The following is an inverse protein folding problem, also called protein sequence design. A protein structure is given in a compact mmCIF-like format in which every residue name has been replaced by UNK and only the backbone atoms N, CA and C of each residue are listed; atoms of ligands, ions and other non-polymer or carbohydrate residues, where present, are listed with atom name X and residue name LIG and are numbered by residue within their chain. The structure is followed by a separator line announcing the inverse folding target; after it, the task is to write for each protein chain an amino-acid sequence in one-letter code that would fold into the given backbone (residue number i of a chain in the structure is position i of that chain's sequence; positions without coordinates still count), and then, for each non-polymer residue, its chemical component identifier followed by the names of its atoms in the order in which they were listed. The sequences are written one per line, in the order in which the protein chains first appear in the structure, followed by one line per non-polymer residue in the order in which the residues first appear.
data_IF_271068543689
#
_entry.id   IF_271068543689
#
_cell.length_a   1.000
_cell.length_b   1.000
_cell.length_c   1.000
_cell.angle_alpha   90.00
_cell.angle_beta   90.00
_cell.angle_gamma   90.00
#
_symmetry.space_group_name_H-M   'P 1'
#
loop_
_entity.id
_entity.type
_entity.pdbx_description
1 polymer ?
#
# COMPACT_ATOMS: atom_id res chain seq x y z
N UNK A 1 -61.93 -11.70 1.64
CA UNK A 1 -61.32 -12.80 2.72
C UNK A 1 -61.62 -13.23 4.17
N UNK A 2 -62.56 -13.97 4.50
CA UNK A 2 -62.53 -14.03 5.95
C UNK A 2 -61.44 -14.25 6.87
N UNK A 3 -61.25 -13.07 7.49
CA UNK A 3 -60.32 -13.10 8.82
C UNK A 3 -60.27 -14.49 9.76
N UNK A 4 -59.22 -15.13 9.54
CA UNK A 4 -59.10 -16.29 10.28
C UNK A 4 -59.78 -16.02 12.10
N UNK A 5 -60.04 -16.57 12.75
CA UNK A 5 -61.03 -16.17 13.61
C UNK A 5 -60.35 -17.38 14.74
N UNK A 6 -59.91 -16.96 15.67
CA UNK A 6 -59.58 -17.88 16.95
C UNK A 6 -60.81 -18.13 17.59
N UNK A 7 -61.45 -19.50 17.44
CA UNK A 7 -62.74 -19.96 18.11
C UNK A 7 -61.93 -21.01 19.38
N UNK A 8 -62.56 -20.68 20.29
CA UNK A 8 -62.01 -21.72 21.61
C UNK A 8 -63.15 -22.15 22.27
N UNK A 9 -63.40 -23.52 22.48
CA UNK A 9 -64.39 -24.02 23.33
C UNK A 9 -64.01 -24.46 24.50
N UNK A 10 -64.49 -24.16 25.55
CA UNK A 10 -64.54 -25.02 27.29
C UNK A 10 -65.58 -25.38 27.29
N UNK A 11 -65.71 -26.81 28.19
CA UNK A 11 -66.98 -27.15 28.39
C UNK A 11 -68.64 -26.81 28.24
N UNK A 12 -68.55 -26.59 26.56
CA UNK A 12 -69.26 -26.49 25.59
C UNK A 12 -69.90 -25.16 25.53
N UNK A 13 -68.93 -24.16 25.74
CA UNK A 13 -69.42 -22.36 25.40
C UNK A 13 -68.49 -22.10 24.54
N UNK A 14 -68.54 -21.82 23.31
CA UNK A 14 -67.74 -21.05 22.42
C UNK A 14 -67.69 -19.53 22.09
N UNK A 15 -66.16 -19.40 22.54
CA UNK A 15 -65.69 -17.91 22.98
C UNK A 15 -65.08 -17.21 21.63
N UNK A 16 -65.71 -16.38 20.72
CA UNK A 16 -64.76 -15.84 19.48
C UNK A 16 -64.38 -14.53 19.76
N UNK A 17 -62.91 -14.79 19.49
CA UNK A 17 -62.00 -13.39 20.03
C UNK A 17 -61.95 -13.04 18.71
N UNK A 18 -62.33 -11.13 18.40
CA UNK A 18 -62.14 -10.70 17.48
C UNK A 18 -60.47 -10.22 17.20
N UNK A 19 -60.07 -10.17 16.13
CA UNK A 19 -58.69 -9.05 16.61
C UNK A 19 -59.25 -7.82 15.70
N UNK A 20 -58.92 -6.88 16.87
CA UNK A 20 -59.34 -5.49 16.47
C UNK A 20 -58.25 -5.59 15.40
N UNK A 21 -58.81 -4.62 14.47
CA UNK A 21 -57.70 -3.57 13.42
C UNK A 21 -56.46 -2.50 14.71
N UNK A 22 -55.36 -2.25 14.55
CA UNK A 22 -54.64 -1.65 14.98
C UNK A 22 -55.12 -0.33 14.59
N UNK A 23 -55.81 1.16 15.61
CA UNK A 23 -55.87 2.13 15.70
C UNK A 23 -54.79 3.10 14.68
N UNK A 24 -54.78 3.62 13.80
CA UNK A 24 -54.02 4.41 13.55
C UNK A 24 -53.09 4.96 14.46
N UNK A 25 -51.75 4.90 14.80
CA UNK A 25 -51.00 5.53 15.62
C UNK A 25 -50.30 6.79 15.20
N UNK A 26 -50.46 7.59 15.70
CA UNK A 26 -50.20 9.12 15.42
C UNK A 26 -49.08 9.19 15.52
N UNK A 27 -48.62 10.10 14.06
CA UNK A 27 -47.55 9.97 13.35
C UNK A 27 -46.04 10.78 14.06
N UNK A 28 -45.53 10.22 14.81
CA UNK A 28 -43.97 10.83 15.39
C UNK A 28 -43.72 11.31 15.08
N UNK A 29 -43.15 12.95 15.43
CA UNK A 29 -42.55 13.75 14.95
C UNK A 29 -40.98 14.28 15.73
N UNK A 30 -40.02 13.94 15.83
CA UNK A 30 -39.08 14.01 16.43
C UNK A 30 -38.28 15.20 16.13
N UNK A 31 -38.18 16.56 16.87
CA UNK A 31 -37.53 17.45 16.46
C UNK A 31 -36.31 17.46 17.57
N UNK A 32 -34.81 17.68 16.92
CA UNK A 32 -33.47 17.97 17.68
C UNK A 32 -32.85 19.04 17.45
N UNK A 33 -32.29 19.86 18.44
CA UNK A 33 -31.96 21.37 18.12
C UNK A 33 -30.24 20.56 17.83
N UNK A 34 -29.78 20.78 16.42
CA UNK A 34 -28.44 20.35 15.96
C UNK A 34 -27.61 21.68 16.32
N UNK A 35 -27.62 22.75 17.35
CA UNK A 35 -26.70 23.52 17.78
C UNK A 35 -26.47 23.92 19.19
N UNK A 36 -25.82 24.28 19.63
CA UNK A 36 -24.94 24.42 21.01
C UNK A 36 -25.48 25.82 21.46
N UNK A 37 -26.32 26.75 20.75
CA UNK A 37 -26.72 27.88 21.52
C UNK A 37 -28.27 27.71 21.91
N UNK A 38 -29.05 29.17 22.41
CA UNK A 38 -30.38 28.64 23.28
C UNK A 38 -31.82 28.43 22.39
N UNK A 39 -32.09 27.33 22.64
CA UNK A 39 -33.44 26.76 22.60
C UNK A 39 -34.57 27.47 21.87
N UNK A 40 -34.84 27.81 20.60
CA UNK A 40 -36.53 28.15 20.11
C UNK A 40 -37.72 27.70 20.32
N UNK A 41 -37.95 25.90 20.05
CA UNK A 41 -38.35 25.35 20.36
C UNK A 41 -38.67 24.83 21.73
N UNK A 42 -39.70 24.77 22.24
CA UNK A 42 -40.29 24.59 23.36
C UNK A 42 -40.51 22.78 24.36
N UNK A 43 -41.46 22.93 23.66
CA UNK A 43 -42.04 21.36 24.02
C UNK A 43 -43.51 21.34 22.68
N UNK A 44 -44.09 20.04 22.91
CA UNK A 44 -45.16 19.67 21.77
C UNK A 44 -46.63 19.18 23.15
N UNK A 45 -47.43 20.03 23.03
CA UNK A 45 -48.66 19.28 23.61
C UNK A 45 -49.80 18.78 22.71
N UNK A 46 -49.69 17.49 23.05
CA UNK A 46 -50.55 17.20 22.07
C UNK A 46 -50.23 16.93 20.55
N UNK A 47 -51.09 17.59 19.79
CA UNK A 47 -50.77 18.03 18.21
C UNK A 47 -50.26 19.62 17.65
N UNK A 48 -49.79 20.37 19.18
CA UNK A 48 -49.43 21.65 18.64
C UNK A 48 -47.82 21.47 19.46
N UNK A 49 -47.07 22.23 18.43
CA UNK A 49 -45.56 22.66 18.51
C UNK A 49 -45.69 24.19 18.91
N UNK A 50 -44.93 24.09 20.53
CA UNK A 50 -45.12 25.19 20.95
C UNK A 50 -43.30 25.63 21.10
N UNK A 51 -43.24 27.19 19.76
CA UNK A 51 -41.73 27.83 20.03
C UNK A 51 -41.62 28.87 21.33
N UNK A 52 -40.90 29.28 21.55
CA UNK A 52 -40.58 30.51 22.58
C UNK A 52 -40.62 31.89 21.62
N UNK A 53 -41.03 32.93 22.17
CA UNK A 53 -40.77 34.01 21.14
C UNK A 53 -39.35 35.24 21.68
N UNK A 54 -39.07 35.47 20.09
CA UNK A 54 -37.94 36.29 19.69
C UNK A 54 -38.00 37.54 20.01
N UNK A 55 -37.20 38.29 21.09
CA UNK A 55 -37.18 39.45 20.74
C UNK A 55 -36.08 40.34 21.36
N UNK A 56 -35.48 41.75 20.26
CA UNK A 56 -34.41 41.85 20.11
C UNK A 56 -34.27 42.27 21.52
N UNK A 57 -33.15 42.83 21.59
CA UNK A 57 -32.47 43.74 22.79
C UNK A 57 -31.20 44.25 22.65
N UNK A 58 -30.51 45.67 23.37
CA UNK A 58 -29.42 46.35 23.33
C UNK A 58 -29.27 46.81 21.85
N UNK A 59 -30.10 47.17 20.91
CA UNK A 59 -30.38 48.03 19.95
C UNK A 59 -30.43 47.23 18.71
N UNK A 60 -30.71 45.77 18.98
CA UNK A 60 -30.79 44.78 17.82
C UNK A 60 -32.08 44.56 17.69
N UNK A 61 -33.04 44.95 16.42
CA UNK A 61 -34.30 44.46 16.46
C UNK A 61 -34.58 43.35 15.92
N UNK A 62 -35.87 42.21 16.22
CA UNK A 62 -36.02 41.13 15.80
C UNK A 62 -37.69 41.57 15.32
N UNK A 63 -37.74 41.72 13.68
CA UNK A 63 -38.96 42.09 12.39
C UNK A 63 -39.33 40.81 12.12
N UNK A 64 -40.77 40.29 12.42
CA UNK A 64 -41.51 39.63 11.36
C UNK A 64 -41.59 39.80 10.04
N UNK A 65 -41.21 39.57 9.04
CA UNK A 65 -41.62 40.16 7.60
C UNK A 65 -42.45 38.77 6.79
N UNK A 66 -43.09 38.38 6.65
CA UNK A 66 -43.78 37.56 6.24
C UNK A 66 -43.59 36.13 6.74
N UNK A 67 -42.85 34.96 6.14
CA UNK A 67 -42.34 34.25 5.98
C UNK A 67 -40.70 34.03 7.06
N UNK A 68 -40.16 35.21 7.41
CA UNK A 68 -39.38 35.16 7.82
C UNK A 68 -39.11 36.18 9.36
N UNK A 69 -38.16 35.84 10.05
CA UNK A 69 -37.67 36.76 11.21
C UNK A 69 -36.37 36.77 10.92
N UNK A 70 -36.53 38.61 10.72
CA UNK A 70 -34.96 39.27 10.46
C UNK A 70 -34.57 39.89 11.65
N UNK A 71 -33.30 39.43 12.40
CA UNK A 71 -32.67 39.92 13.31
C UNK A 71 -31.50 40.73 12.80
N UNK A 72 -31.50 42.39 13.17
CA UNK A 72 -30.54 43.18 12.69
C UNK A 72 -30.21 44.41 13.17
N UNK A 73 -29.24 44.87 13.09
CA UNK A 73 -28.78 45.56 14.39
C UNK A 73 -28.54 47.30 13.80
N UNK A 74 -30.10 47.57 13.89
CA UNK A 74 -30.60 48.81 12.83
C UNK A 74 -30.09 50.33 13.93
N UNK A 75 -29.09 50.44 14.52
CA UNK A 75 -28.42 51.69 14.94
C UNK A 75 -27.70 52.28 13.96
N UNK A 76 -28.59 52.57 13.15
CA UNK A 76 -27.51 53.93 12.32
C UNK A 76 -28.08 55.26 12.34
N UNK A 77 -27.20 56.39 12.08
CA UNK A 77 -27.88 57.46 11.96
C UNK A 77 -28.45 58.56 13.26
N UNK A 78 -27.20 58.65 14.04
CA UNK A 78 -27.73 59.87 14.76
C UNK A 78 -26.09 60.72 15.31
N UNK A 79 -24.94 59.92 14.75
CA UNK A 79 -23.73 60.49 15.46
C UNK A 79 -23.02 60.98 14.05
N UNK A 80 -23.29 61.62 13.42
CA UNK A 80 -22.63 61.95 12.24
C UNK A 80 -23.08 63.86 12.15
N UNK A 81 -24.00 64.14 13.26
CA UNK A 81 -24.50 65.61 13.22
C UNK A 81 -23.36 66.10 14.14
N UNK A 82 -22.55 65.58 14.98
CA UNK A 82 -21.48 66.10 16.06
C UNK A 82 -20.05 66.72 15.13
N UNK A 83 -19.85 66.23 14.15
CA UNK A 83 -18.81 66.64 13.36
C UNK A 83 -18.71 67.94 12.64
N UNK A 84 -19.73 68.89 12.60
CA UNK A 84 -20.38 70.00 11.79
C UNK A 84 -20.24 70.81 12.69
N UNK A 85 -19.82 70.62 13.79
CA UNK A 85 -20.50 72.56 14.86
C UNK A 85 -18.59 72.47 15.61
N UNK A 86 -17.79 71.83 15.47
CA UNK A 86 -16.50 71.81 15.97
C UNK A 86 -15.94 72.82 14.82
N UNK A 87 -15.80 74.02 15.98
CA UNK A 87 -14.86 75.22 15.86
C UNK A 87 -13.17 75.23 16.06
N UNK A 88 -12.82 74.06 16.37
CA UNK A 88 -11.37 73.62 17.07
C UNK A 88 -10.69 73.04 16.24
N UNK A 89 -10.92 73.24 14.90
CA UNK A 89 -9.85 72.80 13.63
C UNK A 89 -8.59 73.45 13.94
N UNK A 90 -7.09 72.75 13.76
CA UNK A 90 -6.11 73.69 14.30
C UNK A 90 -5.66 73.69 12.55
N UNK A 91 -6.12 73.57 11.62
CA UNK A 91 -5.66 74.11 10.31
C UNK A 91 -6.47 75.27 9.85
N UNK A 92 -6.08 76.55 10.21
CA UNK A 92 -6.89 77.45 9.40
C UNK A 92 -7.52 77.96 8.18
N UNK A 93 -7.74 76.98 7.36
CA UNK A 93 -8.08 76.37 5.86
C UNK A 93 -9.33 76.55 6.27
N UNK A 94 -10.55 77.79 5.92
CA UNK A 94 -11.79 77.57 5.63
C UNK A 94 -11.99 76.88 4.15
N UNK A 95 -12.00 75.67 4.17
CA UNK A 95 -12.70 74.88 2.89
C UNK A 95 -14.07 74.47 3.28
N UNK A 96 -14.53 74.77 4.48
CA UNK A 96 -15.84 74.29 5.24
C UNK A 96 -16.77 75.14 4.80
N UNK A 97 -16.46 76.31 4.86
CA UNK A 97 -17.32 77.83 4.54
C UNK A 97 -17.68 77.85 3.53
N UNK A 98 -17.44 77.19 2.11
CA UNK A 98 -17.88 77.29 0.89
C UNK A 98 -19.18 77.22 0.51
N UNK A 99 -20.17 78.83 0.67
CA UNK A 99 -21.43 78.65 0.31
C UNK A 99 -21.45 77.87 -1.33
N UNK A 100 -22.39 78.01 -2.00
CA UNK A 100 -22.35 77.72 -3.28
C UNK A 100 -22.71 78.88 -4.26
N UNK A 101 -21.25 78.82 -4.19
CA UNK A 101 -20.27 79.88 -4.82
C UNK A 101 -19.14 79.28 -6.22
N UNK A 102 -19.22 79.55 -7.21
CA UNK A 102 -19.18 79.41 -8.53
C UNK A 102 -17.19 79.39 -8.45
N UNK A 103 -16.95 78.39 -9.67
CA UNK A 103 -15.39 78.03 -9.77
C UNK A 103 -14.34 79.02 -9.98
N UNK A 104 -15.09 80.46 -9.99
CA UNK A 104 -14.52 81.68 -9.56
C UNK A 104 -13.90 81.95 -8.32
N UNK A 105 -14.38 81.49 -7.61
CA UNK A 105 -14.52 81.86 -5.92
C UNK A 105 -12.94 81.30 -5.63
N UNK A 106 -12.96 79.45 -6.05
CA UNK A 106 -11.95 79.29 -6.06
C UNK A 106 -10.72 79.28 -6.56
N UNK A 107 -10.46 79.93 -8.19
CA UNK A 107 -10.28 80.65 -8.87
C UNK A 107 -8.87 81.32 -8.06
N UNK A 108 -9.81 82.40 -7.34
CA UNK A 108 -9.55 83.36 -6.55
C UNK A 108 -8.58 83.32 -5.23
N UNK A 109 -8.94 82.25 -4.94
CA UNK A 109 -7.77 81.46 -3.48
C UNK A 109 -6.81 80.53 -4.22
N UNK A 110 -6.94 80.65 -5.19
CA UNK A 110 -5.46 79.61 -5.51
C UNK A 110 -4.84 80.51 -6.19
N UNK A 111 -5.22 81.60 -6.58
CA UNK A 111 -3.80 82.94 -7.07
C UNK A 111 -3.50 83.44 -5.97
N UNK A 112 -3.11 82.93 -5.03
CA UNK A 112 -2.03 83.27 -4.33
C UNK A 112 -0.59 83.35 -5.37
N UNK A 113 -0.67 84.67 -5.61
CA UNK A 113 0.36 85.67 -6.23
C UNK A 113 1.71 85.06 -6.19
N UNK A 114 2.51 83.55 -5.43
CA UNK A 114 3.37 83.41 -4.98
C UNK A 114 4.07 82.09 -5.80
N UNK A 115 3.24 82.04 -6.65
CA UNK A 115 3.29 80.27 -7.52
C UNK A 115 4.00 81.06 -8.99
N UNK A 116 5.27 81.17 -9.52
CA UNK A 116 5.51 81.45 -10.74
C UNK A 116 5.29 82.19 -11.81
N UNK A 117 5.48 83.38 -12.16
CA UNK A 117 5.58 84.03 -13.39
C UNK A 117 7.02 84.47 -13.59
N UNK A 118 7.16 84.39 -14.81
CA UNK A 118 8.60 85.02 -15.45
C UNK A 118 8.77 85.93 -15.65
N UNK A 119 7.99 86.61 -14.67
CA UNK A 119 8.58 88.20 -14.54
C UNK A 119 9.62 88.65 -13.33
N UNK A 120 9.42 87.94 -12.78
CA UNK A 120 10.17 87.18 -11.04
C UNK A 120 11.00 86.10 -11.35
N UNK A 121 11.65 85.38 -12.26
CA UNK A 121 12.23 84.19 -12.33
C UNK A 121 13.05 84.30 -11.01
N UNK A 122 12.83 83.43 -9.89
CA UNK A 122 13.78 82.91 -8.26
C UNK A 122 14.96 82.34 -8.92
N UNK A 123 15.41 82.32 -10.11
CA UNK A 123 16.61 81.04 -10.29
C UNK A 123 17.53 81.62 -9.41
N UNK A 124 18.45 81.15 -8.42
CA UNK A 124 19.11 81.52 -7.67
C UNK A 124 20.60 82.03 -8.43
N UNK A 125 20.67 83.38 -8.86
CA UNK A 125 21.00 83.69 -9.79
C UNK A 125 22.85 83.55 -9.25
N UNK A 126 22.81 83.35 -8.04
CA UNK A 126 24.23 82.78 -7.24
C UNK A 126 23.78 82.54 -5.79
N UNK A 127 23.82 81.17 -5.29
CA UNK A 127 24.01 81.20 -4.20
C UNK A 127 25.54 82.50 -3.38
N UNK A 128 25.36 83.26 -2.28
CA UNK A 128 26.45 83.37 -1.83
C UNK A 128 27.63 82.76 -1.30
N UNK A 129 28.70 82.65 -2.16
CA UNK A 129 29.98 81.43 -2.09
C UNK A 129 30.08 81.62 -0.73
N UNK A 130 29.67 81.55 0.35
CA UNK A 130 29.48 81.49 2.06
C UNK A 130 28.86 81.84 2.64
N UNK A 131 27.90 81.06 3.59
CA UNK A 131 27.06 80.99 4.89
C UNK A 131 27.64 81.54 5.77
N UNK A 132 26.73 82.31 6.74
CA UNK A 132 27.36 83.20 7.68
C UNK A 132 28.42 82.61 8.87
N UNK A 133 28.51 81.17 8.57
CA UNK A 133 30.05 80.11 9.04
C UNK A 133 30.95 80.30 8.08
N UNK A 134 30.67 80.47 6.93
CA UNK A 134 31.90 80.53 5.76
C UNK A 134 31.81 78.95 5.02
N UNK A 135 30.93 78.58 4.67
CA UNK A 135 31.44 77.23 3.98
C UNK A 135 30.38 77.70 2.83
N UNK A 136 30.60 77.23 1.63
CA UNK A 136 30.06 77.02 0.22
C UNK A 136 29.12 76.34 0.05
N UNK A 137 28.08 76.81 -0.75
CA UNK A 137 26.85 76.17 -1.17
C UNK A 137 26.28 74.72 -1.73
N UNK A 138 27.62 74.24 -1.54
CA UNK A 138 27.83 73.27 -2.79
C UNK A 138 28.09 72.09 -1.21
N UNK A 139 27.81 71.21 -0.46
CA UNK A 139 28.47 69.52 -0.17
C UNK A 139 29.29 69.35 -1.07
N UNK A 140 30.46 69.71 -1.09
CA UNK A 140 31.49 69.22 -1.75
C UNK A 140 31.62 68.13 -1.00
N UNK A 141 31.84 66.79 -1.88
CA UNK A 141 32.28 65.28 -1.48
C UNK A 141 33.54 65.41 -0.57
N UNK A 142 34.65 66.22 -0.75
CA UNK A 142 35.95 66.56 0.04
C UNK A 142 35.39 66.61 1.14
N UNK A 143 34.90 67.83 1.78
CA UNK A 143 33.74 68.40 2.68
C UNK A 143 33.23 67.10 3.95
N UNK A 144 32.42 66.33 3.46
CA UNK A 144 32.18 64.80 4.24
C UNK A 144 33.37 63.85 4.35
N UNK A 145 34.67 64.63 3.77
CA UNK A 145 35.77 63.32 3.90
C UNK A 145 36.78 63.54 4.89
N UNK A 146 36.05 64.78 5.80
CA UNK A 146 37.35 64.83 7.28
C UNK A 146 36.59 63.77 8.64
N UNK A 147 35.37 62.74 8.15
CA UNK A 147 35.67 61.82 9.45
C UNK A 147 37.05 60.85 9.25
N UNK A 148 37.52 61.11 10.09
CA UNK A 148 38.84 59.85 9.72
C UNK A 148 38.19 58.22 10.48
N UNK A 149 37.37 58.01 10.43
CA UNK A 149 36.18 56.90 10.27
C UNK A 149 35.49 56.19 9.41
N UNK A 150 36.39 56.83 8.03
CA UNK A 150 35.77 55.66 6.66
C UNK A 150 36.98 54.93 6.60
N UNK A 151 36.74 53.10 7.10
CA UNK A 151 37.47 52.60 6.66
C UNK A 151 37.11 52.40 5.11
N UNK A 152 38.13 52.46 4.51
CA UNK A 152 38.46 52.38 2.87
C UNK A 152 37.46 51.75 1.91
N UNK A 153 35.92 51.75 2.57
CA UNK A 153 35.00 50.74 1.60
C UNK A 153 34.15 51.24 0.71
N UNK A 154 33.77 52.49 0.94
CA UNK A 154 33.02 53.83 -0.17
C UNK A 154 32.91 55.02 0.50
N UNK A 155 34.34 55.76 -0.03
CA UNK A 155 34.38 57.07 -0.29
C UNK A 155 33.72 57.58 -1.43
N UNK A 156 32.47 58.18 -1.52
CA UNK A 156 32.06 58.91 -2.48
C UNK A 156 33.20 59.68 -3.15
N UNK A 157 33.27 59.77 -4.46
CA UNK A 157 34.08 60.61 -5.70
C UNK A 157 33.17 61.72 -5.97
N UNK A 158 33.73 62.54 -6.54
CA UNK A 158 33.21 63.28 -7.44
C UNK A 158 33.41 63.14 -9.05
N UNK A 159 32.31 63.15 -9.85
CA UNK A 159 32.31 62.63 -11.07
C UNK A 159 32.94 63.81 -12.06
N UNK A 160 33.38 64.88 -11.41
CA UNK A 160 33.83 65.66 -12.45
C UNK A 160 33.01 66.53 -13.05
N UNK A 161 31.45 66.23 -12.90
CA UNK A 161 29.90 66.97 -13.65
C UNK A 161 29.08 67.13 -12.59
N UNK A 162 29.30 67.22 -11.46
CA UNK A 162 28.29 67.75 -9.80
C UNK A 162 27.48 66.43 -9.71
N UNK A 163 28.11 64.99 -10.15
CA UNK A 163 27.24 63.78 -9.62
C UNK A 163 28.32 63.33 -8.45
N UNK A 164 27.62 62.32 -7.80
CA UNK A 164 28.69 61.49 -7.18
C UNK A 164 28.90 60.22 -7.99
N UNK A 165 29.92 59.59 -7.86
CA UNK A 165 30.60 58.56 -8.53
C UNK A 165 30.70 57.79 -7.25
N UNK A 166 30.06 56.26 -7.09
CA UNK A 166 30.27 55.48 -6.34
C UNK A 166 31.22 54.96 -7.06
N UNK A 167 32.50 54.56 -7.09
CA UNK A 167 33.43 54.23 -7.95
C UNK A 167 33.17 52.62 -8.07
N UNK A 168 33.65 52.48 -8.96
CA UNK A 168 33.77 50.37 -9.27
C UNK A 168 33.80 50.18 -7.65
N UNK A 169 33.18 48.90 -7.88
CA UNK A 169 33.47 48.01 -6.37
C UNK A 169 34.48 47.72 -6.79
N UNK A 170 35.37 47.66 -5.73
CA UNK A 170 36.69 47.37 -5.28
C UNK A 170 37.16 45.92 -5.97
N UNK A 171 37.64 45.96 -6.92
CA UNK A 171 38.53 44.83 -7.79
C UNK A 171 39.38 44.09 -6.93
N UNK A 172 39.50 44.84 -5.28
CA UNK A 172 39.99 43.57 -4.51
C UNK A 172 38.92 42.64 -4.18
N UNK A 173 39.99 41.68 -4.80
CA UNK A 173 38.72 40.47 -4.32
C UNK A 173 38.29 40.08 -2.80
N UNK A 174 37.32 39.53 -2.59
CA UNK A 174 36.74 39.62 -0.87
C UNK A 174 37.71 38.83 -0.07
N UNK A 175 37.95 39.29 0.57
CA UNK A 175 39.19 39.82 1.55
C UNK A 175 39.12 37.62 1.99
N UNK A 176 40.21 37.26 2.06
CA UNK A 176 40.33 35.80 1.91
C UNK A 176 39.94 35.30 3.49
N UNK A 177 39.31 36.16 4.28
CA UNK A 177 39.51 35.44 5.81
C UNK A 177 38.55 36.72 6.59
N UNK A 178 37.39 36.56 7.25
CA UNK A 178 36.25 37.16 8.05
C UNK A 178 36.88 37.64 9.31
N UNK A 179 35.98 38.65 10.43
CA UNK A 179 36.48 39.04 11.87
C UNK A 179 37.05 37.85 12.76
N UNK A 180 36.63 36.27 12.61
CA UNK A 180 37.36 35.48 13.29
C UNK A 180 38.19 34.34 12.33
N UNK A 181 39.05 35.01 11.48
CA UNK A 181 40.31 34.53 10.67
C UNK A 181 39.51 32.98 9.55
N UNK A 182 38.45 32.75 9.44
CA UNK A 182 37.75 32.27 8.52
C UNK A 182 37.26 32.48 7.24
N UNK A 183 37.95 31.60 6.23
CA UNK A 183 38.00 32.05 5.04
C UNK A 183 36.13 31.95 4.71
N UNK A 184 36.34 32.81 3.31
CA UNK A 184 34.70 33.04 2.41
C UNK A 184 33.97 32.01 2.10
N UNK A 185 32.76 32.11 2.75
CA UNK A 185 32.13 31.04 3.11
C UNK A 185 30.95 30.59 1.52
N UNK A 186 31.43 31.10 0.16
CA UNK A 186 31.28 31.17 -1.42
C UNK A 186 31.03 29.43 -1.29
N UNK A 187 29.54 29.32 -1.99
CA UNK A 187 29.25 27.88 -2.28
C UNK A 187 30.17 26.85 -3.26
N UNK A 188 30.86 26.21 -2.58
CA UNK A 188 31.94 25.14 -3.43
C UNK A 188 31.31 24.02 -3.79
N UNK A 189 32.26 23.59 -4.78
CA UNK A 189 32.18 22.20 -4.99
C UNK A 189 32.26 20.93 -3.97
N UNK A 190 33.57 21.44 -3.55
CA UNK A 190 34.10 20.41 -2.60
C UNK A 190 33.68 20.92 -0.70
N UNK A 191 33.21 19.79 -0.23
CA UNK A 191 33.47 19.59 0.96
C UNK A 191 34.28 19.94 1.95
N UNK A 192 33.98 21.40 2.56
CA UNK A 192 35.09 21.30 3.94
C UNK A 192 34.75 22.10 5.39
N UNK A 193 35.24 21.51 6.38
CA UNK A 193 34.84 22.43 7.58
C UNK A 193 33.98 24.19 7.43
N UNK A 194 32.88 24.08 7.99
CA UNK A 194 32.09 25.70 7.57
C UNK A 194 32.14 25.80 6.58
N UNK A 195 31.95 25.14 5.31
CA UNK A 195 32.02 25.43 3.44
C UNK A 195 30.10 25.17 3.26
N UNK A 196 29.57 25.95 2.67
CA UNK A 196 28.06 26.07 2.10
C UNK A 196 28.35 25.38 0.77
N UNK A 197 27.27 24.65 0.57
CA UNK A 197 27.15 23.40 0.05
C UNK A 197 26.70 24.16 -1.95
N UNK A 198 27.26 23.73 -2.91
CA UNK A 198 27.08 23.98 -3.73
C UNK A 198 25.46 22.93 -4.79
N UNK A 199 24.67 23.62 -5.10
CA UNK A 199 23.75 22.85 -5.94
C UNK A 199 24.21 22.39 -7.35
N UNK A 200 24.73 21.04 -7.52
CA UNK A 200 24.72 20.40 -8.99
C UNK A 200 23.60 21.53 -10.16
N UNK A 201 24.01 21.27 -11.32
CA UNK A 201 23.15 21.66 -12.91
C UNK A 201 22.19 21.33 -12.68
N UNK A 202 22.28 19.86 -11.27
CA UNK A 202 20.56 19.18 -11.35
C UNK A 202 19.62 19.39 -10.58
N UNK A 203 20.01 21.01 -9.41
CA UNK A 203 19.65 21.19 -8.32
C UNK A 203 19.85 19.99 -7.23
N UNK A 204 20.73 19.61 -7.50
CA UNK A 204 20.98 18.28 -6.31
C UNK A 204 22.35 18.70 -5.53
N UNK A 205 22.62 18.85 -4.23
CA UNK A 205 24.06 19.11 -3.83
C UNK A 205 24.71 17.58 -3.78
N UNK A 206 26.09 18.20 -4.34
CA UNK A 206 27.20 17.48 -4.78
C UNK A 206 27.16 15.96 -3.79
N UNK A 207 27.67 14.73 -4.30
CA UNK A 207 27.65 13.80 -3.56
C UNK A 207 28.43 13.83 -2.34
N UNK A 208 29.67 14.43 -1.80
CA UNK A 208 30.09 14.59 -1.05
C UNK A 208 29.55 15.25 0.48
N UNK A 209 28.28 16.11 0.20
CA UNK A 209 28.17 16.89 1.25
C UNK A 209 27.07 16.23 1.84
N UNK A 210 26.07 15.11 1.15
CA UNK A 210 25.32 14.23 1.62
C UNK A 210 26.08 12.70 2.23
N UNK A 211 26.39 12.54 3.42
CA UNK A 211 26.86 11.25 3.70
C UNK A 211 26.24 9.83 3.44
N UNK A 212 26.49 9.30 2.33
CA UNK A 212 26.03 8.22 1.93
C UNK A 212 25.63 6.87 3.47
N UNK A 213 26.12 7.52 4.07
CA UNK A 213 25.75 6.86 5.67
C UNK A 213 24.14 7.54 6.04
N UNK A 214 24.04 8.66 5.31
CA UNK A 214 22.28 9.44 6.06
C UNK A 214 21.47 9.06 5.08
N UNK A 215 21.40 8.26 3.78
CA UNK A 215 20.61 7.70 2.92
C UNK A 215 20.63 5.67 3.02
N UNK A 216 22.01 5.36 3.06
CA UNK A 216 22.04 3.87 3.18
C UNK A 216 21.53 3.64 4.86
N UNK A 217 20.89 4.56 5.64
CA UNK A 217 20.44 4.38 7.15
C UNK A 217 19.30 4.14 6.81
N UNK A 218 18.51 4.31 5.86
CA UNK A 218 17.14 3.78 5.69
C UNK A 218 16.93 2.30 5.04
N UNK A 219 17.91 2.12 4.04
CA UNK A 219 18.11 0.59 3.48
C UNK A 219 18.42 -0.04 3.97
N UNK A 220 19.50 -0.05 5.15
CA UNK A 220 20.44 -1.02 6.04
C UNK A 220 19.65 -1.35 7.26
N UNK A 221 18.41 -0.21 8.01
CA UNK A 221 17.72 0.07 8.56
C UNK A 221 16.54 -0.10 8.71
N UNK A 222 16.03 -0.81 7.57
CA UNK A 222 14.52 -1.71 7.59
C UNK A 222 15.02 -2.95 7.76
N UNK A 223 15.64 -3.28 9.20
CA UNK A 223 15.74 -5.11 9.53
C UNK A 223 14.03 -5.11 9.41
N UNK A 224 13.37 -5.66 8.58
CA UNK A 224 11.88 -6.38 8.96
C UNK A 224 11.66 -7.17 9.97
N UNK A 225 12.68 -7.85 10.68
CA UNK A 225 12.61 -8.56 11.61
C UNK A 225 12.46 -7.46 13.12
N UNK A 226 12.72 -6.09 13.06
CA UNK A 226 12.99 -5.40 14.12
C UNK A 226 11.83 -4.34 14.23
N UNK A 227 11.15 -4.80 13.26
CA UNK A 227 9.97 -3.77 12.95
C UNK A 227 8.55 -3.69 14.38
N UNK A 228 8.76 -3.87 15.73
CA UNK A 228 7.49 -4.15 15.98
C UNK A 228 6.52 -3.81 15.97
N UNK A 229 5.95 -3.00 14.93
CA UNK A 229 4.63 -2.28 14.42
C UNK A 229 4.28 -3.41 13.71
N UNK A 230 4.90 -4.59 12.99
CA UNK A 230 3.79 -5.49 12.43
C UNK A 230 3.01 -6.46 13.29
N UNK A 231 1.60 -6.35 12.53
CA UNK A 231 0.52 -7.40 12.93
C UNK A 231 1.10 -8.62 12.60
N UNK A 232 1.23 -9.30 13.75
CA UNK A 232 1.52 -11.17 13.67
C UNK A 232 0.84 -11.52 13.03
N UNK A 233 -0.61 -11.09 13.45
CA UNK A 233 -2.19 -12.09 12.59
C UNK A 233 -2.10 -11.56 10.87
N UNK A 234 -1.39 -10.56 10.45
CA UNK A 234 -1.13 -9.92 9.23
C UNK A 234 -0.20 -10.86 8.63
N UNK A 235 1.00 -11.31 8.96
CA UNK A 235 1.86 -11.86 8.51
C UNK A 235 1.74 -13.55 8.37
N UNK A 236 2.10 -14.44 7.59
CA UNK A 236 1.43 -15.39 7.34
C UNK A 236 2.53 -16.63 8.01
N UNK A 237 2.27 -17.40 9.03
CA UNK A 237 3.25 -17.69 10.32
C UNK A 237 3.33 -19.21 9.67
N UNK A 238 4.95 -19.18 9.45
CA UNK A 238 5.71 -20.20 9.00
C UNK A 238 5.86 -21.18 10.50
N UNK A 239 5.40 -21.80 10.60
CA UNK A 239 5.67 -22.79 11.84
C UNK A 239 6.52 -24.29 11.56
N UNK A 240 7.63 -24.75 11.48
CA UNK A 240 8.18 -25.75 11.21
C UNK A 240 8.11 -27.07 11.98
N UNK A 241 7.93 -26.58 13.63
CA UNK A 241 7.70 -27.21 14.72
C UNK A 241 6.36 -27.67 14.77
N UNK A 242 5.76 -26.99 14.06
CA UNK A 242 3.89 -27.07 14.27
C UNK A 242 3.58 -28.78 14.17
N UNK A 243 2.87 -29.35 14.72
CA UNK A 243 2.09 -30.49 14.33
C UNK A 243 0.74 -30.68 13.66
N UNK A 244 -0.02 -29.43 13.73
CA UNK A 244 -1.35 -29.03 13.85
C UNK A 244 -1.80 -29.16 12.04
N UNK A 245 -2.88 -29.69 11.75
CA UNK A 245 -3.00 -29.79 10.41
C UNK A 245 -3.55 -28.56 9.66
N UNK A 246 -3.48 -27.46 10.54
CA UNK A 246 -3.94 -25.90 9.93
C UNK A 246 -3.03 -25.15 10.34
N UNK A 247 -1.01 -25.54 10.05
CA UNK A 247 -0.35 -25.00 10.29
C UNK A 247 0.31 -24.81 8.73
N UNK A 248 0.98 -23.51 8.84
CA UNK A 248 1.75 -23.76 7.27
C UNK A 248 3.48 -23.89 7.43
N UNK A 249 3.68 -24.80 6.65
CA UNK A 249 5.14 -24.82 6.73
C UNK A 249 6.54 -24.77 5.64
N UNK A 250 7.25 -24.43 5.83
CA UNK A 250 8.15 -24.10 5.06
C UNK A 250 8.12 -25.43 4.04
N UNK A 251 8.81 -24.37 2.80
CA UNK A 251 9.22 -25.78 1.22
C UNK A 251 10.34 -26.72 1.93
N UNK A 252 11.33 -26.30 2.65
CA UNK A 252 12.37 -27.27 3.77
C UNK A 252 11.57 -28.64 4.18
N UNK A 253 10.65 -27.90 5.06
CA UNK A 253 10.12 -28.58 6.12
C UNK A 253 9.35 -29.83 5.78
N UNK A 254 8.74 -29.32 3.98
CA UNK A 254 7.19 -30.31 3.15
C UNK A 254 8.43 -31.17 2.55
N UNK A 255 9.66 -30.35 2.12
CA UNK A 255 10.32 -31.49 1.48
C UNK A 255 11.23 -32.26 2.08
N UNK A 256 11.52 -32.35 3.70
CA UNK A 256 12.33 -33.43 4.62
C UNK A 256 10.72 -34.09 4.75
N UNK A 257 9.52 -33.79 4.89
CA UNK A 257 8.84 -34.88 5.26
C UNK A 257 8.25 -35.58 4.26
N UNK A 258 8.39 -35.05 2.96
CA UNK A 258 8.13 -35.96 1.25
C UNK A 258 9.35 -36.96 1.60
N UNK A 259 10.72 -36.37 1.46
CA UNK A 259 11.64 -37.22 1.48
C UNK A 259 11.66 -38.36 2.31
N UNK A 260 11.06 -38.49 3.81
CA UNK A 260 11.50 -39.02 4.44
C UNK A 260 10.15 -40.19 4.18
N UNK A 261 8.79 -40.08 3.88
CA UNK A 261 8.18 -41.27 3.67
C UNK A 261 8.25 -41.44 2.10
N UNK A 262 9.30 -40.88 1.08
CA UNK A 262 9.77 -41.83 0.09
C UNK A 262 10.58 -42.46 0.42
N UNK A 263 11.53 -42.39 1.65
CA UNK A 263 12.23 -43.37 1.88
C UNK A 263 12.01 -44.57 2.21
N UNK A 264 10.70 -44.47 2.77
CA UNK A 264 9.89 -45.71 3.19
C UNK A 264 9.35 -46.71 2.32
N UNK A 265 9.89 -46.05 0.56
CA UNK A 265 8.68 -46.83 -0.11
C UNK A 265 10.07 -47.38 -1.08
N UNK A 266 9.93 -49.00 -0.97
CA UNK A 266 11.18 -49.61 -2.15
C UNK A 266 10.04 -49.31 -3.07
N UNK A 267 10.35 -48.76 -4.61
CA UNK A 267 9.66 -48.88 -5.51
C UNK A 267 10.66 -48.95 -6.79
N UNK A 268 10.66 -50.25 -7.68
CA UNK A 268 11.62 -50.56 -8.43
C UNK A 268 11.11 -50.01 -9.93
N UNK A 269 12.38 -49.79 -11.25
CA UNK A 269 12.01 -49.23 -12.31
C UNK A 269 11.02 -50.55 -12.46
N UNK A 270 10.02 -49.64 -13.17
CA UNK A 270 8.95 -50.56 -14.09
C UNK A 270 9.96 -51.94 -15.21
N UNK A 271 9.01 -53.20 -15.00
CA UNK A 271 9.17 -53.52 -16.34
C UNK A 271 8.04 -53.98 -17.04
N UNK A 272 9.02 -54.22 -18.46
CA UNK A 272 8.64 -54.56 -19.52
C UNK A 272 7.15 -55.34 -19.93
N UNK A 273 7.40 -56.72 -18.72
CA UNK A 273 6.38 -58.24 -19.05
C UNK A 273 7.01 -58.71 -17.55
N UNK A 274 6.14 -59.47 -16.93
CA UNK A 274 6.38 -61.01 -16.30
C UNK A 274 6.06 -61.80 -16.70
N UNK A 275 7.27 -63.29 -15.95
CA UNK A 275 6.26 -64.43 -16.13
C UNK A 275 5.75 -64.94 -15.55
N UNK A 276 4.52 -64.58 -15.12
CA UNK A 276 3.32 -65.11 -13.99
C UNK A 276 2.26 -65.30 -15.33
N UNK A 277 2.05 -66.87 -14.89
CA UNK A 277 1.26 -67.56 -15.49
C UNK A 277 1.90 -68.26 -16.54
N UNK A 278 3.48 -68.29 -16.68
CA UNK A 278 4.06 -68.85 -17.82
C UNK A 278 5.07 -70.37 -16.82
N UNK A 279 5.07 -69.84 -15.53
CA UNK A 279 5.73 -70.73 -14.73
C UNK A 279 7.28 -70.76 -15.27
N UNK A 280 7.71 -71.98 -14.97
CA UNK A 280 9.40 -71.85 -14.65
C UNK A 280 10.31 -71.68 -16.38
N UNK A 281 11.02 -70.77 -16.93
CA UNK A 281 11.62 -69.96 -18.13
C UNK A 281 12.93 -70.79 -18.14
N UNK A 282 13.73 -70.89 -18.98
CA UNK A 282 15.05 -70.47 -19.06
C UNK A 282 15.65 -68.58 -19.18
N UNK A 283 16.27 -68.85 -17.85
CA UNK A 283 17.17 -67.28 -18.16
C UNK A 283 18.01 -67.06 -19.35
N UNK A 284 17.92 -67.27 -20.31
CA UNK A 284 18.83 -67.05 -21.46
C UNK A 284 17.90 -66.82 -22.70
N UNK A 285 18.24 -66.19 -23.48
CA UNK A 285 17.74 -65.49 -24.64
C UNK A 285 16.77 -65.10 -24.99
N UNK A 286 16.16 -64.19 -26.28
CA UNK A 286 15.36 -63.63 -25.94
C UNK A 286 13.96 -64.47 -26.23
N UNK A 287 13.25 -64.11 -26.10
CA UNK A 287 11.93 -64.66 -25.56
C UNK A 287 10.50 -64.05 -25.79
N UNK A 288 9.10 -64.81 -26.21
CA UNK A 288 7.90 -64.22 -25.93
C UNK A 288 7.23 -64.33 -24.97
N UNK A 289 7.33 -63.62 -24.02
CA UNK A 289 6.38 -63.78 -22.28
C UNK A 289 5.46 -62.78 -22.62
N UNK A 290 4.13 -63.31 -22.40
CA UNK A 290 2.91 -62.73 -22.33
C UNK A 290 2.57 -61.67 -23.29
N UNK A 291 2.86 -62.41 -24.14
CA UNK A 291 2.82 -61.49 -25.77
C UNK A 291 3.63 -60.66 -26.20
N UNK A 292 4.59 -60.47 -25.31
CA UNK A 292 5.93 -59.49 -25.79
C UNK A 292 6.79 -60.16 -26.30
N UNK A 293 7.60 -59.92 -27.20
CA UNK A 293 9.16 -60.71 -27.37
C UNK A 293 10.23 -59.74 -26.85
N UNK A 294 10.74 -59.96 -25.62
CA UNK A 294 11.82 -59.58 -25.25
C UNK A 294 13.19 -58.77 -26.00
N UNK A 295 13.55 -57.62 -25.42
CA UNK A 295 14.90 -57.29 -26.66
C UNK A 295 15.85 -56.27 -25.63
N UNK A 296 16.22 -56.78 -24.64
CA UNK A 296 17.08 -55.89 -23.60
C UNK A 296 16.00 -55.84 -22.85
N UNK A 297 14.61 -56.25 -22.57
CA UNK A 297 13.97 -56.31 -21.69
C UNK A 297 13.89 -55.96 -20.19
N UNK A 298 13.36 -55.57 -19.65
CA UNK A 298 13.34 -55.44 -18.15
C UNK A 298 12.23 -56.59 -18.08
N UNK A 299 12.53 -57.34 -16.87
CA UNK A 299 11.26 -58.62 -17.29
C UNK A 299 10.92 -59.48 -15.43
N UNK A 300 9.81 -58.95 -15.06
CA UNK A 300 9.62 -59.81 -13.57
C UNK A 300 10.15 -61.43 -13.69
N UNK A 301 10.49 -61.54 -13.06
CA UNK A 301 10.63 -63.27 -13.39
C UNK A 301 10.31 -63.59 -11.95
N UNK A 302 9.11 -64.39 -11.72
CA UNK A 302 8.51 -65.25 -10.97
C UNK A 302 8.51 -66.92 -11.21
N UNK A 303 7.52 -67.40 -10.65
CA UNK A 303 7.73 -68.98 -10.29
C UNK A 303 8.66 -69.39 -11.53
N UNK A 304 9.83 -69.32 -11.03
CA UNK A 304 10.88 -70.41 -11.49
C UNK A 304 10.84 -71.96 -9.96
N UNK A 305 11.35 -73.13 -10.91
CA UNK A 305 11.60 -74.29 -10.32
C UNK A 305 12.46 -74.18 -8.95
N UNK A 306 13.43 -72.99 -8.88
CA UNK A 306 13.95 -72.66 -7.68
C UNK A 306 13.78 -71.07 -7.23
N UNK A 307 12.78 -71.29 -5.93
CA UNK A 307 12.31 -69.43 -6.04
C UNK A 307 12.98 -68.86 -5.39
N UNK A 308 14.78 -69.09 -5.39
CA UNK A 308 16.16 -67.79 -4.98
C UNK A 308 16.40 -67.53 -6.46
N UNK A 309 15.85 -67.58 -7.78
CA UNK A 309 16.46 -67.42 -8.77
C UNK A 309 15.00 -66.64 -9.50
N UNK A 310 13.73 -66.07 -8.63
CA UNK A 310 13.14 -65.33 -8.79
C UNK A 310 13.43 -63.76 -8.66
N UNK A 311 13.13 -62.78 -9.61
CA UNK A 311 13.40 -61.38 -9.72
C UNK A 311 13.43 -60.71 -10.42
N UNK A 312 13.65 -59.33 -10.44
CA UNK A 312 13.60 -58.36 -12.03
C UNK A 312 15.20 -58.48 -12.94
N UNK A 313 15.15 -59.07 -14.43
CA UNK A 313 16.33 -59.41 -14.92
C UNK A 313 15.95 -58.49 -15.80
N UNK A 314 17.23 -58.31 -17.05
CA UNK A 314 17.31 -57.74 -18.32
C UNK A 314 17.50 -59.09 -18.76
N UNK A 315 16.92 -59.17 -19.89
CA UNK A 315 16.64 -60.35 -20.86
C UNK A 315 17.92 -59.56 -21.93
N UNK A 316 18.45 -60.52 -22.42
CA UNK A 316 19.45 -60.61 -23.30
C UNK A 316 19.62 -61.86 -24.62
N UNK A 317 20.21 -62.08 -25.17
CA UNK A 317 20.43 -62.89 -26.14
C UNK A 317 21.42 -64.23 -26.13
N UNK A 318 22.09 -63.96 -24.67
CA UNK A 318 22.66 -64.81 -24.19
C UNK A 318 21.99 -64.86 -22.69
N UNK A 319 22.78 -65.48 -21.56
CA UNK A 319 22.11 -65.61 -20.06
C UNK A 319 21.76 -63.74 -20.01
N UNK A 320 20.77 -64.08 -19.01
CA UNK A 320 19.79 -62.81 -18.16
C UNK A 320 20.71 -62.34 -17.13
N UNK A 321 21.17 -61.20 -17.10
CA UNK A 321 21.68 -60.53 -15.48
C UNK A 321 20.25 -59.92 -14.67
N UNK A 322 20.63 -59.76 -13.71
CA UNK A 322 19.64 -58.96 -12.72
C UNK A 322 19.69 -58.27 -13.43
N UNK A 323 18.49 -56.91 -12.21
CA UNK A 323 18.47 -55.59 -12.80
C UNK A 323 19.17 -55.08 -12.19
N UNK A 324 19.94 -53.82 -12.20
CA UNK A 324 21.23 -52.85 -10.97
C UNK A 324 20.38 -52.65 -10.41
N UNK A 325 18.68 -52.71 -10.13
CA UNK A 325 18.18 -51.92 -8.91
C UNK A 325 17.80 -52.70 -8.15
N UNK A 326 17.90 -54.29 -8.19
CA UNK A 326 17.99 -55.30 -7.41
C UNK A 326 18.67 -56.52 -7.78
N UNK A 327 19.63 -56.28 -7.70
CA UNK A 327 20.54 -57.10 -7.91
C UNK A 327 21.71 -57.59 -6.26
N UNK A 328 21.44 -56.72 -5.65
CA UNK A 328 22.22 -56.53 -4.39
C UNK A 328 21.01 -56.95 -3.73
N UNK A 329 21.98 -57.78 -2.12
CA UNK A 329 20.61 -58.04 -0.49
C UNK A 329 20.03 -56.42 -0.23
N UNK A 330 20.56 -55.17 0.13
CA UNK A 330 20.31 -54.18 0.28
C UNK A 330 19.06 -53.69 -0.29
N UNK A 331 19.15 -53.70 -1.78
CA UNK A 331 18.14 -53.73 -2.61
C UNK A 331 16.75 -54.11 -3.27
N UNK A 332 16.86 -55.10 -2.57
CA UNK A 332 15.70 -55.87 -2.15
C UNK A 332 15.15 -56.22 -0.92
N UNK A 333 13.93 -55.63 -0.24
CA UNK A 333 13.45 -55.68 0.45
C UNK A 333 11.81 -56.12 0.22
N UNK A 334 11.30 -56.52 1.71
CA UNK A 334 10.09 -56.87 2.39
C UNK A 334 9.32 -55.28 1.64
N UNK A 335 7.97 -55.70 0.85
CA UNK A 335 7.49 -54.41 -0.23
C UNK A 335 7.47 -54.06 -1.21
N UNK A 336 8.81 -54.40 -1.56
CA UNK A 336 9.05 -53.99 -3.48
C UNK A 336 8.42 -53.93 -4.37
N UNK A 337 7.57 -53.05 -5.01
CA UNK A 337 6.95 -52.68 -6.14
C UNK A 337 7.65 -52.41 -7.26
N UNK A 338 7.18 -53.34 -8.25
CA UNK A 338 7.43 -52.79 -9.47
C UNK A 338 5.63 -53.02 -10.64
N UNK A 339 6.06 -52.64 -11.45
CA UNK A 339 4.90 -52.25 -12.45
C UNK A 339 4.96 -52.59 -14.25
N UNK A 340 3.94 -53.62 -14.31
CA UNK A 340 4.37 -53.70 -16.19
C UNK A 340 3.71 -52.45 -16.86
N UNK A 341 4.38 -52.21 -17.62
CA UNK A 341 4.88 -50.73 -18.53
C UNK A 341 4.14 -50.86 -19.78
N UNK A 342 4.65 -52.31 -20.13
CA UNK A 342 4.78 -52.27 -21.61
C UNK A 342 3.17 -52.47 -22.31
N UNK A 343 2.53 -51.54 -22.90
CA UNK A 343 1.17 -52.14 -23.35
C UNK A 343 1.35 -53.41 -24.51
N UNK A 344 2.61 -53.51 -25.05
CA UNK A 344 2.46 -55.05 -25.60
C UNK A 344 2.52 -56.67 -24.60
N UNK A 345 2.89 -56.32 -23.29
CA UNK A 345 2.48 -57.33 -22.30
C UNK A 345 0.83 -57.38 -22.35
N UNK A 346 0.59 -58.79 -22.15
CA UNK A 346 -1.25 -59.10 -21.48
C UNK A 346 -1.02 -58.76 -20.19
N UNK A 347 0.03 -58.47 -19.61
CA UNK A 347 0.48 -58.03 -18.03
C UNK A 347 0.30 -56.57 -17.73
N UNK A 348 -0.06 -55.66 -19.02
CA UNK A 348 0.37 -54.75 -18.74
C UNK A 348 -0.83 -53.62 -17.72
N UNK A 349 0.09 -52.81 -16.52
CA UNK A 349 -1.09 -52.24 -15.75
C UNK A 349 -1.12 -53.36 -14.34
N UNK A 350 -0.57 -54.23 -14.86
CA UNK A 350 -0.57 -55.22 -13.25
C UNK A 350 0.69 -54.45 -12.53
N UNK A 351 0.63 -54.98 -11.33
CA UNK A 351 1.47 -54.51 -10.51
C UNK A 351 1.86 -55.64 -9.51
N UNK A 352 3.78 -55.64 -9.05
CA UNK A 352 3.64 -56.99 -8.41
C UNK A 352 4.34 -56.85 -7.27
N UNK A 353 3.88 -57.49 -5.60
CA UNK A 353 4.55 -56.42 -4.61
C UNK A 353 5.46 -58.00 -3.91
N UNK A 354 6.95 -57.91 -3.43
CA UNK A 354 7.57 -58.96 -2.51
C UNK A 354 6.80 -59.09 -1.17
N UNK A 355 6.81 -60.15 -1.54
CA UNK A 355 5.80 -60.47 0.16
C UNK A 355 6.96 -61.26 1.36
N UNK A 356 7.89 -61.77 0.34
CA UNK A 356 9.13 -62.47 1.16
C UNK A 356 9.25 -61.45 2.95
N UNK A 357 9.04 -61.76 3.56
CA UNK A 357 9.99 -60.87 4.65
C UNK A 357 11.35 -60.82 4.88
N UNK A 358 11.70 -59.99 5.62
CA UNK A 358 13.24 -59.48 5.36
C UNK A 358 13.96 -60.15 6.93
N UNK A 359 15.03 -60.82 6.88
CA UNK A 359 16.12 -60.45 5.20
C UNK A 359 16.01 -61.28 4.41
N UNK A 360 15.86 -60.43 2.79
CA UNK A 360 16.13 -61.26 1.69
C UNK A 360 17.87 -61.14 0.92
N UNK A 361 18.32 -62.61 1.06
CA UNK A 361 19.62 -62.52 0.00
C UNK A 361 19.64 -62.88 -0.84
N UNK A 362 19.74 -61.98 -1.91
CA UNK A 362 19.88 -62.24 -3.34
C UNK A 362 20.33 -63.89 -4.11
N UNK A 363 19.64 -64.13 -4.77
CA UNK A 363 19.91 -65.66 -5.17
C UNK A 363 19.93 -66.57 -4.29
N UNK A 364 20.32 -67.06 -2.90
CA UNK A 364 19.64 -67.56 -1.97
C UNK A 364 17.81 -67.81 -1.07
N UNK A 365 17.84 -66.66 -1.05
CA UNK A 365 16.17 -66.82 -0.39
C UNK A 365 15.08 -66.57 -1.26
N UNK A 366 14.49 -67.03 -1.28
CA UNK A 366 12.94 -67.69 -2.35
C UNK A 366 12.50 -66.27 -2.30
N UNK A 367 12.09 -65.73 -3.40
CA UNK A 367 10.95 -64.54 -3.69
C UNK A 367 10.27 -64.85 -3.72
N UNK A 368 9.05 -64.32 -2.88
CA UNK A 368 7.16 -64.78 -3.26
C UNK A 368 7.18 -62.91 -3.89
N UNK A 369 6.36 -63.02 -4.96
CA UNK A 369 5.57 -61.90 -5.48
C UNK A 369 3.92 -62.27 -5.47
N UNK A 370 3.76 -61.42 -5.10
CA UNK A 370 1.85 -61.40 -4.99
C UNK A 370 1.68 -60.69 -6.46
N UNK A 371 0.31 -60.24 -7.39
CA UNK A 371 -0.12 -59.97 -8.28
C UNK A 371 -1.20 -59.41 -7.77
N UNK A 372 -1.08 -57.97 -8.37
CA UNK A 372 -2.10 -56.89 -8.13
C UNK A 372 -2.75 -56.46 -9.57
N UNK A 373 -3.76 -56.31 -9.93
CA UNK A 373 -4.49 -55.37 -10.35
C UNK A 373 -5.32 -54.15 -10.13
N UNK A 374 -5.04 -52.93 -10.66
CA UNK A 374 -5.95 -52.33 -10.28
C UNK A 374 -7.24 -52.16 -10.69
N UNK A 375 -8.26 -52.53 -10.06
CA UNK A 375 -9.52 -52.96 -10.04
C UNK A 375 -10.04 -51.23 -10.60
N UNK A 376 -9.99 -50.73 -11.75
CA UNK A 376 -10.99 -49.78 -12.74
C UNK A 376 -12.27 -50.31 -12.44
N UNK A 377 -13.54 -49.78 -11.55
CA UNK A 377 -14.94 -50.01 -11.54
C UNK A 377 -15.24 -48.82 -12.73
N UNK A 378 -15.67 -49.04 -14.10
CA UNK A 378 -16.19 -48.23 -14.57
C UNK A 378 -15.56 -47.38 -16.07
N UNK A 379 -15.49 -47.95 -17.27
CA UNK A 379 -15.88 -47.42 -18.21
C UNK A 379 -14.99 -47.99 -20.10
N UNK A 380 -15.38 -49.32 -19.85
CA UNK A 380 -14.99 -49.83 -21.19
C UNK A 380 -15.82 -49.61 -22.26
N UNK A 381 -16.07 -49.00 -22.93
CA UNK A 381 -16.77 -48.94 -24.22
C UNK A 381 -17.22 -50.03 -24.70
N UNK A 382 -18.07 -50.91 -24.18
CA UNK A 382 -18.23 -51.92 -25.71
C UNK A 382 -18.81 -53.65 -24.88
N UNK A 383 -18.96 -53.55 -23.60
CA UNK A 383 -19.88 -54.39 -22.47
C UNK A 383 -21.27 -53.87 -22.40
N UNK A 384 -22.15 -54.84 -22.63
CA UNK A 384 -22.94 -54.04 -22.43
C UNK A 384 -23.76 -53.28 -20.85
N UNK A 385 -24.58 -52.49 -21.19
CA UNK A 385 -25.13 -51.44 -19.74
C UNK A 385 -26.42 -52.63 -19.29
N UNK A 386 -25.91 -53.59 -18.39
CA UNK A 386 -26.52 -53.65 -17.71
C UNK A 386 -26.71 -52.30 -16.51
N UNK A 387 -27.54 -52.60 -16.26
CA UNK A 387 -28.11 -50.89 -15.48
C UNK A 387 -26.80 -50.48 -14.85
N UNK A 388 -26.56 -48.88 -14.82
CA UNK A 388 -25.94 -48.10 -13.47
C UNK A 388 -26.40 -48.25 -12.29
N UNK A 389 -26.86 -49.35 -11.75
CA UNK A 389 -27.36 -49.60 -10.30
C UNK A 389 -26.06 -50.21 -9.60
N UNK A 390 -25.05 -49.99 -8.38
CA UNK A 390 -24.06 -50.44 -8.17
C UNK A 390 -24.89 -51.73 -7.21
N UNK A 391 -25.14 -52.51 -8.00
CA UNK A 391 -25.02 -54.01 -7.26
C UNK A 391 -24.18 -54.64 -7.07
N UNK A 392 -23.76 -55.13 -6.00
CA UNK A 392 -22.82 -56.26 -5.62
C UNK A 392 -23.04 -56.85 -6.01
N UNK A 393 -21.75 -57.25 -6.85
CA UNK A 393 -21.22 -58.30 -7.79
C UNK A 393 -22.05 -59.77 -7.23
N UNK A 394 -22.82 -60.42 -8.16
CA UNK A 394 -22.90 -61.82 -7.84
C UNK A 394 -21.84 -62.94 -7.74
N UNK A 395 -22.15 -63.49 -6.77
CA UNK A 395 -21.13 -64.24 -6.31
C UNK A 395 -20.18 -65.37 -7.41
N UNK A 396 -21.06 -65.41 -8.46
CA UNK A 396 -20.77 -66.10 -10.14
C UNK A 396 -19.69 -64.99 -10.50
N UNK A 397 -19.72 -63.58 -10.41
CA UNK A 397 -18.87 -62.64 -10.92
C UNK A 397 -17.60 -62.64 -10.24
N UNK A 398 -17.37 -62.52 -8.87
CA UNK A 398 -16.49 -63.03 -7.78
C UNK A 398 -16.07 -64.46 -8.13
N UNK A 399 -16.34 -65.47 -8.12
CA UNK A 399 -15.93 -67.01 -8.77
C UNK A 399 -15.42 -66.80 -10.05
N UNK A 400 -15.38 -65.57 -11.07
CA UNK A 400 -14.88 -65.69 -12.02
C UNK A 400 -13.99 -65.06 -12.12
N UNK A 401 -13.18 -64.49 -10.81
CA UNK A 401 -12.26 -63.74 -10.76
C UNK A 401 -11.10 -64.23 -10.00
N UNK A 402 -11.35 -65.51 -9.33
CA UNK A 402 -10.65 -66.56 -8.86
C UNK A 402 -10.17 -67.74 -9.28
#
# INVERSE_FOLDING_TARGET
MSLPQLIIQVAGETLQVGFFSPLATGEANDGTNVGGGAEVFRDKTGALLNFRTLVGAGGVGAVVNGNTVEIDDNTTVAALDAHIADAANPHATDLGNLGAGVLSELNAAVTDATLDDSAAPRTPLAHGASHADGASDEIDVANLGSLSAAGADLAPLSDGAGGVSWGDPPTAAHASAHQNGGSDEVATVTPGANAIPKATGAAALAAGWTSEAAVTQHEGAIDHNALTNHDITQHRIINDAGTSTIETWSASRVDAEISAVIAGVDVKAGVDTSTCDLGNITLSGEQTLNGLLTSASRVLVVEQGAPAQNGIYVSAAGAWSRATDADDDAEVTNGNITHVLNAGSTKFKYKYILVTPDPIIVGTTSQAWEEHRDIIFGTIPGTAAEGSDARIPTQDENDALQ
#
